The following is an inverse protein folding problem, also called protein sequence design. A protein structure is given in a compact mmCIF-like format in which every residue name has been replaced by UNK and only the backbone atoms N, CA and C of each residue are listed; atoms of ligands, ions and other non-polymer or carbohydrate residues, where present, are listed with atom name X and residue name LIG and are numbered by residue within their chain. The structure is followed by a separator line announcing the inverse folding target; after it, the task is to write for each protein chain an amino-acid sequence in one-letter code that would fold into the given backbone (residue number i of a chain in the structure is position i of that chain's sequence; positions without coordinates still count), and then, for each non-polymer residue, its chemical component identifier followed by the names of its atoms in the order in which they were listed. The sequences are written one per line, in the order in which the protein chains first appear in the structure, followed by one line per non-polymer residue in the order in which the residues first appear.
data_IF_932346890285
#
_entry.id   IF_932346890285
#
_cell.length_a   1.000
_cell.length_b   1.000
_cell.length_c   1.000
_cell.angle_alpha   90.00
_cell.angle_beta   90.00
_cell.angle_gamma   90.00
#
_symmetry.space_group_name_H-M   'P 1'
#
loop_
_entity.id
_entity.type
_entity.pdbx_description
1 polymer ?
#
# COMPACT_ATOMS: atom_id res chain seq x y z
N UNK A 1 12.61 8.73 -0.58
CA UNK A 1 11.84 8.73 -2.07
C UNK A 1 12.01 10.47 -2.83
N UNK A 2 11.47 11.11 -1.89
CA UNK A 2 11.64 12.10 -2.57
C UNK A 2 12.95 12.99 -3.48
N UNK A 3 14.01 13.10 -2.58
CA UNK A 3 15.48 13.52 -3.11
C UNK A 3 15.88 12.35 -4.18
N UNK A 4 15.64 11.18 -4.62
CA UNK A 4 16.13 10.22 -5.36
C UNK A 4 14.60 10.34 -7.02
N UNK A 5 13.87 10.88 -6.08
CA UNK A 5 12.98 11.07 -7.80
C UNK A 5 13.03 12.81 -8.14
N UNK A 6 13.28 13.45 -7.58
CA UNK A 6 13.54 14.89 -8.04
C UNK A 6 14.34 15.01 -8.62
N UNK A 7 15.68 14.84 -7.72
CA UNK A 7 17.35 14.74 -8.20
C UNK A 7 17.74 14.02 -8.60
N UNK A 8 17.44 12.49 -8.91
CA UNK A 8 17.74 11.73 -9.47
C UNK A 8 18.01 11.38 -10.78
N UNK A 9 18.97 10.50 -11.52
CA UNK A 9 18.78 10.55 -12.91
C UNK A 9 17.69 9.38 -13.61
N UNK A 10 17.65 9.16 -14.57
CA UNK A 10 16.38 8.49 -15.01
C UNK A 10 16.05 7.64 -15.10
N UNK A 11 16.92 6.70 -14.42
CA UNK A 11 16.96 4.94 -14.20
C UNK A 11 16.40 5.20 -12.54
N UNK A 12 17.11 6.18 -11.53
CA UNK A 12 16.65 6.54 -10.19
C UNK A 12 15.43 7.04 -10.29
N UNK A 13 14.57 7.55 -10.96
CA UNK A 13 13.47 7.74 -11.01
C UNK A 13 12.19 6.99 -11.65
N UNK A 14 13.21 6.10 -12.44
CA UNK A 14 12.15 4.84 -12.87
C UNK A 14 12.36 3.46 -11.60
N UNK A 15 13.05 3.31 -11.42
CA UNK A 15 13.30 2.86 -9.59
C UNK A 15 12.36 2.98 -8.73
N UNK A 16 12.46 4.59 -8.62
CA UNK A 16 11.25 4.75 -7.61
C UNK A 16 10.13 4.45 -7.73
N UNK A 17 9.65 5.13 -8.82
CA UNK A 17 7.81 5.17 -9.33
C UNK A 17 7.79 3.34 -9.13
N UNK A 18 8.81 2.59 -9.90
CA UNK A 18 8.21 0.90 -10.15
C UNK A 18 8.17 0.18 -8.76
N UNK A 19 9.48 0.29 -7.59
CA UNK A 19 9.39 0.10 -6.73
C UNK A 19 8.31 0.18 -5.81
N UNK A 20 7.74 1.88 -5.90
CA UNK A 20 7.00 1.99 -5.10
C UNK A 20 5.47 1.43 -5.64
N UNK A 21 5.66 1.02 -7.06
CA UNK A 21 4.16 0.65 -7.17
C UNK A 21 4.07 -1.11 -7.17
N UNK A 22 5.31 -1.45 -7.07
CA UNK A 22 5.01 -2.64 -6.49
C UNK A 22 4.98 -2.46 -4.87
N UNK A 23 5.62 -2.00 -4.10
CA UNK A 23 5.28 -2.47 -2.95
C UNK A 23 3.92 -2.20 -2.38
N UNK A 24 3.12 -0.83 -3.24
CA UNK A 24 1.57 -0.53 -2.65
C UNK A 24 1.11 -1.75 -3.42
N UNK A 25 1.32 -1.97 -4.72
CA UNK A 25 0.24 -3.23 -4.86
C UNK A 25 0.45 -4.77 -4.18
N UNK A 26 2.02 -4.86 -3.85
CA UNK A 26 2.08 -6.44 -2.99
C UNK A 26 1.67 -5.82 -1.47
N UNK A 27 0.89 -4.71 -1.12
CA UNK A 27 0.29 -4.18 0.20
C UNK A 27 -1.23 -4.53 -0.14
N UNK A 28 -1.68 -4.35 -1.46
CA UNK A 28 -3.17 -4.53 -2.04
C UNK A 28 -3.39 -6.34 -1.93
N UNK A 29 -2.15 -6.47 -2.86
CA UNK A 29 -2.24 -8.39 -2.45
C UNK A 29 -2.29 -8.84 -1.49
N UNK A 30 -1.81 -8.64 -0.20
CA UNK A 30 -2.34 -9.13 1.19
C UNK A 30 -3.18 -9.11 1.61
N UNK A 31 -3.77 -8.19 1.49
CA UNK A 31 -5.38 -7.79 1.99
C UNK A 31 -6.33 -8.38 1.09
N UNK A 32 -5.92 -8.83 -0.10
CA UNK A 32 -7.01 -9.34 -1.14
C UNK A 32 -6.72 -10.73 -0.69
N UNK A 33 -5.35 -11.48 -0.16
CA UNK A 33 -5.08 -12.92 0.68
C UNK A 33 -6.25 -12.85 1.35
N UNK A 34 -5.77 -12.16 2.44
CA UNK A 34 -6.64 -12.17 3.78
C UNK A 34 -7.70 -11.87 3.33
N UNK A 35 -8.33 -11.34 2.74
CA UNK A 35 -10.17 -11.43 2.59
C UNK A 35 -10.36 -12.28 2.27
N UNK A 36 -9.77 -13.08 1.30
CA UNK A 36 -9.84 -14.48 0.74
C UNK A 36 -9.89 -15.84 1.77
N UNK A 37 -9.06 -15.98 2.80
CA UNK A 37 -8.82 -16.41 3.82
C UNK A 37 -9.54 -16.36 5.19
N UNK A 38 -10.11 -15.19 5.26
CA UNK A 38 -10.91 -15.31 6.22
C UNK A 38 -11.93 -15.16 6.60
N UNK A 39 -12.66 -15.43 5.08
CA UNK A 39 -13.50 -16.35 5.16
C UNK A 39 -13.73 -17.69 5.61
N UNK A 40 -12.92 -18.28 6.05
CA UNK A 40 -12.86 -19.23 6.45
C UNK A 40 -12.29 -19.59 8.07
N UNK A 41 -11.87 -17.90 8.20
CA UNK A 41 -11.41 -17.98 9.79
C UNK A 41 -12.46 -17.81 10.89
N UNK A 42 -13.05 -16.87 10.02
CA UNK A 42 -14.71 -16.72 11.40
C UNK A 42 -15.19 -17.48 11.64
N UNK A 43 -14.91 -18.75 11.75
CA UNK A 43 -15.44 -19.93 12.29
C UNK A 43 -14.34 -20.14 13.86
N UNK A 44 -13.46 -19.77 14.27
CA UNK A 44 -12.10 -19.95 15.61
C UNK A 44 -11.76 -19.05 16.74
N UNK A 45 -12.23 -17.37 16.20
CA UNK A 45 -11.66 -16.44 17.15
C UNK A 45 -12.22 -15.36 16.30
N UNK A 46 -12.87 -14.76 17.22
CA UNK A 46 -13.50 -13.52 16.85
C UNK A 46 -13.00 -12.06 16.70
N UNK A 47 -12.38 -11.82 17.70
CA UNK A 47 -12.01 -10.23 18.29
C UNK A 47 -10.70 -9.93 17.07
N UNK A 48 -9.31 -10.60 17.57
CA UNK A 48 -8.39 -10.25 16.98
C UNK A 48 -8.66 -10.54 15.16
N UNK A 49 -9.64 -11.12 14.61
CA UNK A 49 -9.76 -11.16 13.23
C UNK A 49 -10.67 -10.05 13.11
N UNK A 50 -12.06 -9.68 13.68
CA UNK A 50 -12.21 -8.22 13.28
C UNK A 50 -11.56 -7.08 13.15
N UNK A 51 -10.58 -6.94 14.36
CA UNK A 51 -9.68 -5.62 14.30
C UNK A 51 -8.89 -5.56 13.24
N UNK A 52 -8.61 -6.78 12.63
CA UNK A 52 -7.63 -6.84 11.60
C UNK A 52 -8.55 -6.54 10.50
N UNK A 53 -9.34 -7.30 10.06
CA UNK A 53 -10.49 -6.39 9.21
C UNK A 53 -10.45 -4.97 9.04
N UNK A 54 -10.71 -4.41 10.55
CA UNK A 54 -11.43 -3.18 10.80
C UNK A 54 -10.15 -2.43 10.48
N UNK A 55 -8.97 -2.27 10.73
CA UNK A 55 -7.72 -2.01 10.47
C UNK A 55 -7.64 -1.88 8.85
N UNK A 56 -7.58 -2.72 8.49
CA UNK A 56 -7.31 -3.19 6.82
C UNK A 56 -8.31 -2.61 6.10
N UNK A 57 -9.88 -1.98 6.78
CA UNK A 57 -10.73 -1.63 6.43
C UNK A 57 -10.10 0.07 6.46
N UNK A 58 -9.79 0.77 7.01
CA UNK A 58 -9.59 1.63 7.47
C UNK A 58 -8.06 2.00 7.04
N UNK A 59 -7.09 1.25 6.53
CA UNK A 59 -6.03 1.50 5.51
C UNK A 59 -6.88 2.16 4.22
N UNK A 60 -7.72 0.71 3.33
CA UNK A 60 -8.59 0.79 2.15
C UNK A 60 -9.29 2.18 2.05
N UNK A 61 -9.71 2.59 3.03
CA UNK A 61 -10.64 3.50 3.30
C UNK A 61 -9.66 4.84 2.95
N UNK A 62 -8.57 5.41 3.46
CA UNK A 62 -8.03 6.09 3.80
C UNK A 62 -7.09 6.21 2.09
N UNK A 63 -6.84 5.25 1.39
CA UNK A 63 -6.54 4.95 -0.05
C UNK A 63 -7.52 5.76 -1.10
N UNK A 64 -8.79 5.66 -0.42
CA UNK A 64 -9.71 5.89 -1.46
C UNK A 64 -10.90 7.19 -1.12
N UNK A 65 -10.41 7.92 0.14
CA UNK A 65 -11.33 9.09 0.55
C UNK A 65 -10.98 10.21 -0.29
N UNK A 66 -11.20 10.87 -0.25
CA UNK A 66 -11.79 12.17 -1.40
C UNK A 66 -12.24 13.98 -0.21
N UNK A 67 -11.88 12.97 1.18
CA UNK A 67 -12.31 14.84 2.08
C UNK A 67 -11.24 15.61 1.45
N UNK A 68 -11.57 16.88 2.07
CA UNK A 68 -11.06 17.88 1.77
C UNK A 68 -9.18 18.01 1.96
N UNK A 69 -9.45 17.66 3.37
CA UNK A 69 -8.01 17.75 3.93
C UNK A 69 -6.84 16.62 3.02
N UNK A 70 -7.06 15.91 2.08
CA UNK A 70 -6.33 15.10 1.13
C UNK A 70 -6.48 15.18 -0.38
N UNK A 71 -6.71 16.80 -0.68
CA UNK A 71 -6.75 17.48 -1.83
C UNK A 71 -6.88 16.17 -3.15
N UNK A 72 -7.71 15.52 -3.13
CA UNK A 72 -8.46 14.75 -4.07
C UNK A 72 -6.27 13.74 -4.71
N UNK A 73 -5.15 14.14 -3.81
CA UNK A 73 -4.02 13.37 -4.63
C UNK A 73 -4.06 11.99 -3.99
N UNK A 74 -3.05 11.25 -4.76
CA UNK A 74 -3.00 9.84 -4.83
C UNK A 74 -3.79 8.79 -4.02
N UNK A 75 -5.05 9.45 -4.63
CA UNK A 75 -6.31 8.66 -4.38
C UNK A 75 -6.47 7.48 -5.00
N UNK A 76 -6.98 5.94 -4.80
CA UNK A 76 -7.17 5.25 -5.27
C UNK A 76 -8.32 4.28 -5.10
N UNK A 77 -9.60 4.22 -5.49
CA UNK A 77 -10.63 3.93 -5.46
C UNK A 77 -10.69 1.99 -5.11
N UNK A 78 -11.95 1.75 -3.79
CA UNK A 78 -11.51 0.36 -3.50
C UNK A 78 -11.42 -0.51 -4.39
N UNK A 79 -12.39 -0.36 -6.01
CA UNK A 79 -12.20 -1.01 -7.40
C UNK A 79 -10.83 -0.86 -7.26
N UNK A 80 -10.05 0.20 -7.73
CA UNK A 80 -8.89 -0.21 -8.49
C UNK A 80 -7.67 -0.83 -7.46
N UNK A 81 -7.92 -0.36 -6.04
CA UNK A 81 -7.14 -1.03 -5.46
C UNK A 81 -7.11 -2.70 -5.27
N UNK A 82 -8.36 -3.54 -5.18
CA UNK A 82 -8.79 -4.68 -5.28
C UNK A 82 -8.54 -5.42 -6.76
N UNK A 83 -8.65 -5.15 -7.72
CA UNK A 83 -8.19 -4.94 -9.01
C UNK A 83 -6.41 -4.81 -9.55
N UNK A 84 -5.94 -4.13 -8.85
CA UNK A 84 -4.21 -4.22 -7.79
C UNK A 84 -3.59 -5.15 -7.49
N UNK A 85 -4.66 -5.36 -6.17
CA UNK A 85 -3.93 -6.87 -5.25
C UNK A 85 -4.30 -8.09 -6.02
N UNK A 86 -5.15 -8.23 -6.82
CA UNK A 86 -5.65 -9.60 -7.74
C UNK A 86 -4.73 -9.83 -8.55
N UNK A 87 -4.40 -8.83 -9.46
CA UNK A 87 -3.27 -9.31 -10.61
C UNK A 87 -1.54 -9.38 -9.74
N UNK A 88 -1.71 -9.31 -8.40
CA UNK A 88 -0.12 -9.84 -7.74
C UNK A 88 -0.80 -11.16 -7.47
N UNK A 89 -2.08 -11.75 -7.20
CA UNK A 89 -1.83 -13.30 -6.92
C UNK A 89 -1.62 -14.11 -7.57
N UNK A 90 -0.30 -15.08 -7.49
CA UNK A 90 -0.33 -16.25 -7.72
C UNK A 90 -0.58 -17.39 -7.64
N UNK A 91 -1.25 -18.26 -7.99
CA UNK A 91 -2.05 -19.39 -7.56
C UNK A 91 -1.07 -20.72 -7.65
N UNK A 92 -0.74 -21.27 -6.89
CA UNK A 92 0.21 -22.97 -7.89
C UNK A 92 0.07 -23.94 -6.43
N UNK A 93 -0.83 -25.15 -6.68
CA UNK A 93 -0.64 -26.72 -6.24
C UNK A 93 -1.38 -26.52 -4.67
N UNK A 94 -2.82 -25.71 -5.23
CA UNK A 94 -3.25 -25.04 -3.81
C UNK A 94 -2.95 -24.07 -2.04
N UNK A 95 -1.92 -23.53 -2.96
CA UNK A 95 -1.53 -22.51 -2.44
C UNK A 95 -1.56 -20.96 -3.02
N UNK A 96 -1.79 -20.05 -2.02
CA UNK A 96 -1.79 -18.94 -2.88
C UNK A 96 -0.61 -17.59 -2.42
N UNK A 97 -0.22 -17.17 -3.11
CA UNK A 97 1.44 -16.21 -2.64
C UNK A 97 1.00 -14.96 -3.43
N UNK A 98 1.67 -13.57 -3.29
CA UNK A 98 1.82 -12.26 -3.73
C UNK A 98 3.22 -12.43 -4.92
N UNK A 99 3.26 -11.79 -5.97
CA UNK A 99 3.75 -12.13 -7.48
C UNK A 99 5.43 -11.01 -6.62
N UNK A 100 6.63 -11.76 -6.63
CA UNK A 100 7.77 -11.04 -6.64
C UNK A 100 8.45 -9.75 -7.38
N UNK A 101 9.18 -8.56 -7.05
CA UNK A 101 9.17 -7.70 -7.80
C UNK A 101 9.97 -7.79 -9.47
N UNK A 102 10.80 -8.76 -9.47
CA UNK A 102 11.54 -9.37 -10.77
C UNK A 102 10.30 -9.75 -11.71
N UNK A 103 9.22 -10.45 -11.63
CA UNK A 103 8.14 -10.94 -12.32
C UNK A 103 7.35 -9.78 -12.31
N UNK A 104 6.69 -8.92 -11.54
CA UNK A 104 5.69 -7.54 -11.53
C UNK A 104 6.43 -6.86 -12.63
N UNK A 105 7.62 -6.69 -13.04
CA UNK A 105 8.64 -5.86 -13.91
C UNK A 105 7.76 -6.54 -15.65
N UNK A 106 8.51 -8.00 -15.20
CA UNK A 106 8.19 -8.39 -16.81
C UNK A 106 6.48 -8.62 -16.90
N UNK A 107 5.64 -8.96 -15.76
CA UNK A 107 4.08 -8.59 -16.20
C UNK A 107 3.66 -7.94 -16.62
N UNK A 108 3.98 -6.49 -15.81
CA UNK A 108 3.54 -5.62 -16.45
C UNK A 108 4.04 -4.26 -16.48
N UNK A 109 4.78 -4.57 -17.86
CA UNK A 109 5.41 -3.04 -18.89
C UNK A 109 4.41 -2.49 -18.37
N UNK A 110 4.58 -0.84 -18.61
CA UNK A 110 4.12 0.09 -18.82
C UNK A 110 3.11 0.18 -19.68
N UNK A 111 1.90 0.28 -19.29
CA UNK A 111 0.54 0.66 -20.54
C UNK A 111 0.44 -0.94 -20.89
N UNK A 112 0.81 -1.61 -19.85
CA UNK A 112 -0.16 -3.28 -19.59
C UNK A 112 -0.95 -3.74 -19.22
N UNK A 113 -1.56 -2.36 -18.14
CA UNK A 113 -2.49 -2.93 -17.04
C UNK A 113 -2.92 -1.69 -16.51
N UNK A 114 -4.26 -1.11 -16.94
CA UNK A 114 -4.53 0.34 -16.49
C UNK A 114 -4.54 0.42 -15.41
N UNK A 115 -4.43 -0.48 -13.90
CA UNK A 115 -5.11 -0.07 -12.74
C UNK A 115 -3.34 0.12 -12.36
N UNK A 116 -2.37 -0.90 -12.65
CA UNK A 116 -1.12 -0.68 -12.90
C UNK A 116 -0.58 0.58 -13.05
N UNK A 117 -0.87 1.45 -14.45
CA UNK A 117 -0.46 2.35 -14.99
C UNK A 117 -1.36 3.58 -14.33
N UNK A 118 -2.16 3.28 -13.67
CA UNK A 118 -3.10 4.57 -12.65
C UNK A 118 -2.11 4.83 -11.32
N UNK A 119 -1.95 3.34 -10.66
CA UNK A 119 -1.00 3.76 -9.45
C UNK A 119 0.45 4.05 -9.62
N UNK A 120 1.29 3.80 -10.94
CA UNK A 120 2.48 4.71 -11.35
C UNK A 120 2.32 6.44 -12.14
N UNK A 121 1.35 6.46 -12.44
CA UNK A 121 0.55 8.40 -12.54
C UNK A 121 0.34 8.49 -11.07
N UNK A 122 -0.25 8.13 -10.10
CA UNK A 122 -0.56 8.84 -9.08
C UNK A 122 1.06 9.16 -8.53
N UNK A 123 1.96 7.78 -8.19
CA UNK A 123 3.13 7.77 -7.71
C UNK A 123 4.20 9.29 -8.37
N UNK A 124 3.63 9.03 -9.59
CA UNK A 124 4.39 10.32 -10.15
C UNK A 124 4.09 11.52 -9.98
N UNK A 125 2.79 11.33 -9.56
CA UNK A 125 2.46 13.03 -9.33
C UNK A 125 2.49 13.46 -8.03
N UNK A 126 2.69 12.18 -7.13
CA UNK A 126 3.26 12.89 -5.77
C UNK A 126 4.69 13.37 -5.59
N UNK A 127 5.65 13.33 -6.66
CA UNK A 127 6.86 13.88 -6.77
C UNK A 127 6.95 15.61 -6.83
N UNK A 128 5.95 16.18 -7.97
CA UNK A 128 5.40 17.19 -8.08
C UNK A 128 4.57 17.94 -6.52
N UNK A 129 3.80 17.20 -6.03
CA UNK A 129 2.65 17.10 -4.67
C UNK A 129 3.16 16.96 -3.63
N UNK A 130 4.69 16.97 -2.95
CA UNK A 130 4.41 15.64 -1.56
C UNK A 130 3.83 16.44 -0.55
N UNK A 131 3.57 17.70 -0.78
CA UNK A 131 3.25 18.49 0.23
C UNK A 131 1.80 18.25 0.84
N UNK A 132 1.11 18.24 -0.79
CA UNK A 132 -0.70 17.89 -0.13
C UNK A 132 -0.83 16.30 -0.25
N UNK A 133 -0.12 15.72 -0.89
CA UNK A 133 -0.02 14.23 0.07
C UNK A 133 0.29 13.89 1.41
N UNK A 134 1.00 14.57 1.96
CA UNK A 134 1.92 14.37 3.40
C UNK A 134 0.98 14.37 3.97
N UNK A 135 -0.20 14.77 4.48
CA UNK A 135 -1.42 14.50 5.11
C UNK A 135 -2.16 12.96 5.38
N UNK A 136 -2.48 12.44 3.63
CA UNK A 136 -2.89 11.14 3.31
C UNK A 136 -1.58 10.49 3.54
N UNK A 137 -0.49 10.27 3.22
CA UNK A 137 0.95 9.65 3.33
C UNK A 137 0.87 8.79 4.83
N UNK A 138 1.12 10.33 6.13
CA UNK A 138 1.20 10.02 7.10
C UNK A 138 0.17 8.92 8.00
N UNK A 139 -1.47 9.42 7.28
CA UNK A 139 -2.36 8.96 7.90
C UNK A 139 -2.47 7.52 7.96
N UNK A 140 -1.82 6.79 6.59
CA UNK A 140 -1.41 5.66 5.81
C UNK A 140 -0.40 5.14 6.35
N UNK A 141 0.32 5.94 7.02
CA UNK A 141 1.76 5.04 7.72
C UNK A 141 1.39 4.97 8.84
N UNK A 142 0.70 5.97 9.65
CA UNK A 142 0.57 5.18 10.82
C UNK A 142 -0.82 4.70 11.16
N UNK A 143 -1.54 3.91 10.23
CA UNK A 143 -2.30 2.92 10.48
C UNK A 143 -1.85 1.66 10.07
N UNK A 144 -0.59 1.43 9.44
CA UNK A 144 -0.31 0.59 9.20
C UNK A 144 0.83 0.35 10.22
N UNK A 145 0.97 1.36 10.47
CA UNK A 145 2.06 1.34 12.27
C UNK A 145 0.77 0.29 13.36
N UNK A 146 -0.43 0.55 13.27
CA UNK A 146 -1.33 0.02 14.38
C UNK A 146 -1.47 -1.78 13.44
N UNK A 147 -1.52 -1.34 12.28
CA UNK A 147 -1.51 -3.36 11.84
C UNK A 147 -0.61 -4.14 12.41
N UNK A 148 0.92 -3.55 12.23
CA UNK A 148 2.03 -3.99 12.90
C UNK A 148 1.75 -4.01 14.44
N UNK A 149 1.31 -3.27 14.77
CA UNK A 149 1.39 -3.33 16.44
C UNK A 149 0.31 -4.32 17.05
N UNK A 150 -0.57 -5.13 16.04
CA UNK A 150 -1.64 -5.99 16.14
C UNK A 150 -0.99 -7.37 15.20
N UNK A 151 0.16 -7.25 14.60
CA UNK A 151 0.63 -8.49 13.65
C UNK A 151 1.49 -8.89 14.49
N UNK A 152 2.25 -7.84 15.21
CA UNK A 152 3.32 -8.39 15.73
C UNK A 152 3.87 -7.34 17.00
N UNK A 153 2.73 -7.77 18.32
CA UNK A 153 2.95 -6.84 19.01
C UNK A 153 4.42 -7.02 20.43
N UNK A 154 5.13 -8.08 20.07
CA UNK A 154 6.47 -8.15 20.36
C UNK A 154 7.90 -7.45 19.56
N UNK A 155 7.79 -6.88 19.02
CA UNK A 155 8.64 -6.60 17.79
C UNK A 155 9.17 -7.83 17.31
N UNK A 156 9.09 -9.09 17.17
CA UNK A 156 9.53 -10.13 16.49
C UNK A 156 10.25 -9.99 15.53
N UNK A 157 9.74 -9.33 14.25
CA UNK A 157 9.95 -9.29 13.48
C UNK A 157 10.23 -8.48 12.75
N UNK A 158 9.99 -7.20 13.22
CA UNK A 158 10.31 -5.50 12.61
C UNK A 158 10.76 -5.22 13.90
N UNK A 159 11.85 -4.19 14.24
CA UNK A 159 12.24 -3.00 15.56
C UNK A 159 11.14 -2.23 16.04
N UNK A 160 11.12 -1.98 16.96
CA UNK A 160 10.41 -0.94 17.73
C UNK A 160 10.71 0.20 16.90
N UNK A 161 11.95 0.57 16.87
CA UNK A 161 13.03 1.96 16.05
C UNK A 161 12.14 2.85 15.00
N UNK A 162 11.53 1.21 14.35
CA UNK A 162 11.14 1.72 13.47
C UNK A 162 9.34 1.77 12.97
N UNK A 163 8.87 1.89 14.05
CA UNK A 163 7.60 1.80 14.13
C UNK A 163 7.16 3.09 15.01
N UNK A 164 7.53 4.32 14.61
CA UNK A 164 7.44 5.74 15.00
C UNK A 164 6.08 5.90 13.87
N UNK A 165 4.71 6.64 14.63
CA UNK A 165 3.80 7.28 14.43
C UNK A 165 4.51 8.57 13.85
N UNK A 166 4.10 9.13 12.78
CA UNK A 166 4.41 10.24 12.15
C UNK A 166 3.36 11.26 12.82
N UNK A 167 3.39 12.65 13.08
CA UNK A 167 2.89 14.00 13.18
C UNK A 167 3.04 15.00 12.15
N UNK A 168 1.79 15.23 11.87
CA UNK A 168 1.70 16.33 10.94
C UNK A 168 2.75 17.89 11.84
N UNK A 169 4.28 17.86 11.65
CA UNK A 169 4.19 18.80 12.01
C UNK A 169 4.13 20.18 11.39
N UNK A 170 3.56 21.37 12.25
CA UNK A 170 2.82 22.41 11.37
C UNK A 170 4.22 23.15 10.70
N UNK A 171 4.05 23.60 9.44
CA UNK A 171 5.20 24.03 9.05
C UNK A 171 5.36 25.57 9.48
N UNK A 172 6.32 25.91 10.37
CA UNK A 172 6.73 27.41 10.72
C UNK A 172 6.89 28.29 9.29
#
# INVERSE_FOLDING_TARGET
MNHFYVHGDERTREYCVENTAFLISQLFCWFELTRQELYYIELQNEKDTRQLLHLQDNVQTLWGTDKTKYHGIFCLFAGEQRAIGENLIIRRDGSSSCMGFAQFMDTFPPGKNKQIDILREEISKLGANEHLARVRLIDIQNLLIDLLALLDPKFLRFPQKSRQKMQLRNAR
#
